data_IF_895955911169
#
_entry.id   IF_895955911169
#
_cell.length_a   1.000
_cell.length_b   1.000
_cell.length_c   1.000
_cell.angle_alpha   90.00
_cell.angle_beta   90.00
_cell.angle_gamma   90.00
#
_symmetry.space_group_name_H-M   'P 1'
#
loop_
_entity.id
_entity.type
_entity.pdbx_description
1 polymer ?
#
# COMPACT_ATOMS: atom_id res chain seq x y z
N UNK A 1 -12.86 -17.00 -11.43
CA UNK A 1 -12.57 -15.54 -11.24
C UNK A 1 -11.98 -14.91 -11.71
N UNK A 2 -13.04 -13.70 -12.54
CA UNK A 2 -11.84 -12.78 -13.05
C UNK A 2 -11.21 -11.83 -12.49
N UNK A 3 -9.73 -12.05 -12.76
CA UNK A 3 -8.49 -11.59 -12.52
C UNK A 3 -7.89 -10.05 -12.61
N UNK A 4 -8.79 -9.70 -13.70
CA UNK A 4 -8.44 -8.39 -14.18
C UNK A 4 -9.88 -7.63 -13.68
N UNK A 5 -10.15 -6.65 -13.50
CA UNK A 5 -10.95 -5.41 -13.02
C UNK A 5 -11.01 -4.65 -13.78
N UNK A 6 -10.06 -3.76 -14.05
CA UNK A 6 -10.63 -2.96 -14.95
C UNK A 6 -9.30 -3.28 -16.46
N UNK A 7 -9.50 -2.84 -17.33
CA UNK A 7 -8.68 -2.94 -18.94
C UNK A 7 -8.56 -1.49 -19.23
N UNK A 8 -7.56 -1.12 -19.19
CA UNK A 8 -7.11 0.28 -19.79
C UNK A 8 -6.28 -0.29 -21.33
N UNK A 9 -7.03 -0.18 -22.86
CA UNK A 9 -5.72 0.41 -23.77
C UNK A 9 -4.49 -1.14 -23.84
N UNK A 10 -4.85 -2.15 -22.73
CA UNK A 10 -3.38 -3.42 -22.77
C UNK A 10 -3.29 -3.03 -21.43
N UNK A 11 -3.48 -2.50 -20.73
CA UNK A 11 -3.03 -2.64 -18.97
C UNK A 11 -3.97 -3.09 -18.22
N UNK A 12 -3.68 -4.32 -17.75
CA UNK A 12 -4.40 -5.52 -17.20
C UNK A 12 -4.57 -4.94 -15.61
N UNK A 13 -5.44 -4.30 -14.93
CA UNK A 13 -5.14 -4.19 -13.91
C UNK A 13 -5.35 -4.91 -13.07
N UNK A 14 -4.90 -5.69 -11.99
CA UNK A 14 -5.73 -6.85 -11.56
C UNK A 14 -6.19 -6.68 -10.07
N UNK A 15 -7.50 -7.34 -9.80
CA UNK A 15 -7.76 -7.22 -8.68
C UNK A 15 -7.30 -7.26 -7.25
N UNK A 16 -6.51 -7.92 -6.88
CA UNK A 16 -5.88 -8.16 -5.86
C UNK A 16 -4.94 -6.79 -5.83
N UNK A 17 -4.33 -6.06 -6.89
CA UNK A 17 -3.87 -4.50 -6.90
C UNK A 17 -4.39 -3.46 -6.76
N UNK A 18 -5.73 -3.56 -7.27
CA UNK A 18 -6.49 -2.45 -6.86
C UNK A 18 -7.17 -2.68 -5.16
N UNK A 19 -7.50 -4.41 -4.44
CA UNK A 19 -7.53 -4.11 -3.19
C UNK A 19 -6.17 -3.97 -2.34
N UNK A 20 -5.51 -3.91 -2.63
CA UNK A 20 -4.00 -3.73 -2.16
C UNK A 20 -4.39 -2.09 -1.80
N UNK A 21 -4.23 -0.99 -2.42
CA UNK A 21 -4.69 0.24 -3.15
C UNK A 21 -5.74 0.71 -2.35
N UNK A 22 -6.66 0.27 -2.30
CA UNK A 22 -8.18 0.33 -0.99
C UNK A 22 -7.89 -0.08 -0.09
N UNK A 23 -7.34 -0.93 0.35
CA UNK A 23 -6.71 -1.28 2.14
C UNK A 23 -5.43 -0.55 2.68
N UNK A 24 -4.97 0.21 1.88
CA UNK A 24 -3.59 0.87 2.36
C UNK A 24 -4.19 2.11 2.47
N UNK A 25 -4.99 3.09 1.51
CA UNK A 25 -5.80 3.69 1.78
C UNK A 25 -6.99 4.43 2.98
N UNK A 26 -7.90 2.89 3.30
CA UNK A 26 -8.49 2.87 4.14
C UNK A 26 -7.35 3.19 6.25
N UNK A 27 -6.88 2.41 5.89
CA UNK A 27 -5.99 2.08 7.09
C UNK A 27 -5.34 3.34 6.78
N UNK A 28 -4.83 3.99 6.10
CA UNK A 28 -4.17 5.38 6.15
C UNK A 28 -5.18 6.49 6.69
N UNK A 29 -6.25 6.61 6.20
CA UNK A 29 -7.36 7.61 6.58
C UNK A 29 -7.78 7.27 8.20
N UNK A 30 -7.89 6.04 7.84
CA UNK A 30 -8.51 5.49 9.58
C UNK A 30 -7.47 6.37 10.67
N UNK A 31 -5.72 5.58 10.55
CA UNK A 31 -4.56 5.97 11.27
C UNK A 31 -4.99 7.65 11.48
N UNK A 32 -5.00 8.61 10.14
CA UNK A 32 -4.50 9.81 10.43
C UNK A 32 -5.97 10.33 11.48
N UNK A 33 -7.00 9.81 11.45
CA UNK A 33 -8.43 10.23 11.96
C UNK A 33 -8.24 9.81 13.56
N UNK A 34 -7.68 9.06 13.66
CA UNK A 34 -7.10 8.62 14.94
C UNK A 34 -6.35 9.36 15.76
N UNK A 35 -5.43 9.61 15.04
CA UNK A 35 -3.73 10.36 15.07
C UNK A 35 -4.35 11.65 16.64
N UNK A 36 -5.17 12.65 15.85
CA UNK A 36 -5.26 13.62 16.86
C UNK A 36 -5.40 13.28 18.49
N UNK A 37 -5.85 12.57 18.73
CA UNK A 37 -6.56 11.30 20.13
C UNK A 37 -5.31 11.26 20.96
N UNK A 38 -4.32 10.56 20.39
CA UNK A 38 -2.60 10.33 20.56
C UNK A 38 -1.92 11.36 20.74
N UNK A 39 -2.24 12.76 20.35
CA UNK A 39 -1.52 13.72 19.88
C UNK A 39 -0.29 13.82 19.10
N UNK A 40 -0.63 12.83 18.32
CA UNK A 40 0.23 12.39 17.14
C UNK A 40 -0.31 13.57 15.93
N UNK A 41 1.09 14.10 15.07
CA UNK A 41 0.53 14.82 14.25
C UNK A 41 0.11 14.27 13.20
N UNK A 42 -0.86 14.36 12.09
CA UNK A 42 -0.53 14.18 10.80
C UNK A 42 0.34 13.32 10.04
N UNK A 43 0.98 14.50 10.00
CA UNK A 43 2.26 14.63 9.04
C UNK A 43 3.31 13.29 9.30
N UNK A 44 3.31 13.28 10.80
CA UNK A 44 3.96 11.99 11.24
C UNK A 44 3.17 10.40 10.40
N UNK A 45 2.06 10.73 10.69
CA UNK A 45 1.33 9.36 10.02
C UNK A 45 1.90 8.93 8.71
N UNK A 46 1.67 10.41 7.66
CA UNK A 46 1.69 10.12 6.31
C UNK A 46 3.13 10.35 6.26
N UNK A 47 4.32 10.41 6.94
CA UNK A 47 5.80 10.16 6.47
C UNK A 47 6.12 8.63 6.67
N UNK A 48 5.08 8.03 8.08
CA UNK A 48 5.40 6.67 7.98
C UNK A 48 4.94 5.82 7.70
N UNK A 49 3.51 6.16 6.83
CA UNK A 49 3.09 5.06 5.76
C UNK A 49 3.99 5.32 4.16
N UNK A 50 4.38 6.04 4.04
CA UNK A 50 5.14 6.70 3.03
C UNK A 50 6.71 5.41 3.11
N UNK A 51 7.32 5.79 4.54
CA UNK A 51 8.46 4.85 4.74
C UNK A 51 7.99 3.36 4.63
N UNK A 52 6.87 3.16 5.54
CA UNK A 52 6.25 1.64 4.86
C UNK A 52 6.05 1.32 3.58
N UNK A 53 5.41 1.82 2.60
CA UNK A 53 5.42 1.16 1.42
C UNK A 53 7.02 1.28 0.58
N UNK A 54 7.02 2.30 0.74
CA UNK A 54 8.90 1.93 0.05
C UNK A 54 9.38 0.54 0.97
N UNK A 55 9.48 0.33 1.88
CA UNK A 55 9.77 -0.81 2.61
C UNK A 55 9.00 -1.68 2.17
N UNK A 56 7.81 -1.81 1.48
CA UNK A 56 7.34 -3.79 1.05
C UNK A 56 7.66 -3.52 -0.21
N UNK A 57 7.94 -2.44 -0.85
CA UNK A 57 8.26 -2.45 -2.72
C UNK A 57 10.08 -2.91 -2.04
N UNK A 58 10.28 -2.40 -1.56
CA UNK A 58 11.97 -2.89 -1.64
C UNK A 58 12.43 -4.26 -0.90
N UNK A 59 11.73 -4.59 -0.08
CA UNK A 59 11.69 -5.92 0.72
C UNK A 59 11.01 -6.44 0.17
N UNK A 60 10.03 -6.13 -0.72
CA UNK A 60 9.49 -7.96 -1.31
C UNK A 60 10.09 -8.16 -2.63
N UNK A 61 10.77 -6.98 -3.12
CA UNK A 61 11.81 -7.14 -4.15
C UNK A 61 13.85 -8.06 -3.90
N UNK A 62 14.14 -7.44 -2.91
CA UNK A 62 15.25 -7.82 -2.16
C UNK A 62 14.83 -9.36 -1.45
N UNK A 63 13.52 -9.99 -0.81
CA UNK A 63 13.53 -11.32 -0.38
C UNK A 63 13.55 -12.14 -1.41
N UNK A 64 12.35 -11.72 -2.75
CA UNK A 64 12.59 -12.28 -3.71
C UNK A 64 13.90 -12.89 -4.67
N UNK A 65 15.04 -11.69 -4.48
CA UNK A 65 16.11 -11.98 -5.15
C UNK A 65 16.84 -13.03 -4.10
N UNK A 66 16.91 -12.77 -2.70
CA UNK A 66 17.33 -13.57 -1.56
C UNK A 66 17.00 -15.10 -2.34
N UNK A 67 15.50 -15.68 -1.92
CA UNK A 67 14.88 -16.37 -2.14
C UNK A 67 15.08 -17.43 -3.40
N UNK A 68 15.01 -16.14 -4.61
CA UNK A 68 14.97 -16.84 -5.39
C UNK A 68 16.19 -16.47 -6.93
N UNK A 69 17.34 -16.73 -6.55
CA UNK A 69 18.45 -17.06 -6.77
C UNK A 69 18.85 -18.16 -6.74
#
# INVERSE_FOLDING_TARGET
>A
MRPVLIELGGIEIPAYGIMLVVSFLAALWYVKRHAPKFQISPIIVENLAFYIMLGVIIGGRILYVVFHW
#
